data_IF_037003429458
#
_entry.id   IF_037003429458
#
_cell.length_a   1.000
_cell.length_b   1.000
_cell.length_c   1.000
_cell.angle_alpha   90.00
_cell.angle_beta   90.00
_cell.angle_gamma   90.00
#
_symmetry.space_group_name_H-M   'P 1'
#
loop_
_entity.id
_entity.type
_entity.pdbx_description
1 polymer ?
#
# COMPACT_ATOMS: atom_id res chain seq x y z
N UNK A 1 0.88 -4.88 28.55
CA UNK A 1 0.13 -5.68 27.88
C UNK A 1 -0.52 -7.35 28.67
N UNK A 2 -1.68 -7.22 29.16
CA UNK A 2 -2.49 -8.21 29.70
C UNK A 2 -2.13 -9.52 28.58
N UNK A 3 -2.57 -10.61 28.98
CA UNK A 3 -1.90 -11.98 28.64
C UNK A 3 -3.43 -12.18 27.75
N UNK A 4 -4.90 -11.74 27.96
CA UNK A 4 -5.76 -11.60 27.20
C UNK A 4 -5.54 -10.63 26.14
N UNK A 5 -5.03 -9.88 26.25
CA UNK A 5 -4.90 -9.08 24.81
C UNK A 5 -3.78 -9.99 23.95
N UNK A 6 -2.62 -10.07 24.30
CA UNK A 6 -1.86 -10.96 23.35
C UNK A 6 -2.46 -12.46 23.04
N UNK A 7 -3.60 -12.82 23.50
CA UNK A 7 -4.27 -13.91 22.88
C UNK A 7 -5.45 -13.81 21.87
N UNK A 8 -5.81 -12.42 22.13
CA UNK A 8 -6.99 -11.70 21.07
C UNK A 8 -6.19 -11.56 20.16
N UNK A 9 -4.50 -10.93 20.31
CA UNK A 9 -3.71 -10.54 18.91
C UNK A 9 -3.17 -12.27 18.49
N UNK A 10 -2.81 -12.97 19.13
CA UNK A 10 -2.85 -14.58 18.62
C UNK A 10 -3.93 -14.87 17.57
N UNK A 11 -4.72 -14.81 17.99
CA UNK A 11 -6.26 -15.10 17.22
C UNK A 11 -6.35 -14.62 16.06
N UNK A 12 -6.40 -13.04 16.21
CA UNK A 12 -6.44 -12.11 15.20
C UNK A 12 -5.25 -12.60 13.69
N UNK A 13 -3.98 -13.08 14.42
CA UNK A 13 -3.02 -13.92 13.52
C UNK A 13 -3.79 -14.63 12.47
N UNK A 14 -4.02 -15.57 13.41
CA UNK A 14 -4.39 -17.26 13.33
C UNK A 14 -5.73 -17.17 12.60
N UNK A 15 -6.42 -15.87 12.45
CA UNK A 15 -7.73 -16.27 11.78
C UNK A 15 -7.30 -15.09 10.41
N UNK A 16 -6.11 -14.04 10.23
CA UNK A 16 -5.38 -13.55 8.90
C UNK A 16 -4.84 -14.47 8.58
N UNK A 17 -4.53 -15.73 8.88
CA UNK A 17 -3.97 -17.06 8.20
C UNK A 17 -4.86 -17.36 6.96
N UNK A 18 -6.05 -17.30 7.47
CA UNK A 18 -7.07 -18.41 7.60
C UNK A 18 -7.72 -17.31 6.31
N UNK A 19 -7.46 -17.59 4.91
CA UNK A 19 -8.49 -17.45 3.97
C UNK A 19 -10.23 -18.41 3.89
N UNK A 20 -10.99 -16.74 4.10
CA UNK A 20 -12.57 -17.61 4.37
C UNK A 20 -12.34 -18.67 3.08
N UNK A 21 -12.54 -20.31 3.49
CA UNK A 21 -12.72 -21.23 3.14
C UNK A 21 -14.24 -21.14 1.75
N UNK A 22 -14.32 -21.34 0.85
CA UNK A 22 -15.32 -21.70 0.03
C UNK A 22 -16.22 -22.89 0.62
N UNK A 23 -16.90 -22.83 0.90
CA UNK A 23 -18.16 -23.92 1.67
C UNK A 23 -18.01 -23.79 3.55
N UNK A 24 -17.17 -22.79 3.88
CA UNK A 24 -17.05 -23.14 5.69
C UNK A 24 -18.57 -22.31 6.14
N UNK A 25 -19.22 -23.57 6.85
CA UNK A 25 -20.49 -23.15 7.52
C UNK A 25 -20.55 -22.09 8.45
N UNK A 26 -20.55 -20.55 8.26
CA UNK A 26 -21.18 -19.69 9.15
C UNK A 26 -20.88 -18.00 9.03
N UNK A 27 -20.17 -17.73 8.75
CA UNK A 27 -19.74 -16.16 7.78
C UNK A 27 -19.50 -15.53 7.24
N UNK A 28 -21.10 -15.39 6.73
CA UNK A 28 -20.87 -15.03 5.48
C UNK A 28 -20.58 -13.04 5.44
N UNK A 29 -20.72 -13.00 6.80
CA UNK A 29 -19.85 -11.54 6.36
C UNK A 29 -18.90 -11.41 7.95
N UNK A 30 -17.71 -10.72 7.56
CA UNK A 30 -16.91 -10.70 9.03
C UNK A 30 -16.02 -9.66 8.91
N UNK A 31 -14.47 -10.08 9.60
CA UNK A 31 -13.61 -9.04 9.39
C UNK A 31 -12.48 -9.67 8.43
N UNK A 32 -11.44 -9.55 8.19
CA UNK A 32 -9.92 -9.94 7.97
C UNK A 32 -8.86 -9.56 7.46
N UNK A 33 -7.76 -9.97 7.85
CA UNK A 33 -6.34 -9.36 7.65
C UNK A 33 -6.36 -9.63 5.81
N UNK A 34 -6.22 -9.07 4.75
CA UNK A 34 -5.85 -9.26 4.01
C UNK A 34 -4.63 -10.45 3.68
N UNK A 35 -5.17 -11.36 3.10
CA UNK A 35 -3.41 -12.25 2.34
C UNK A 35 -3.67 -12.63 1.07
N UNK A 36 -2.64 -13.17 0.37
CA UNK A 36 -2.96 -13.51 -1.24
C UNK A 36 -3.64 -14.54 -1.69
N UNK A 37 -4.23 -15.07 -0.71
CA UNK A 37 -5.31 -16.27 -1.21
C UNK A 37 -6.53 -15.48 -0.90
N UNK A 38 -6.85 -14.22 -0.96
CA UNK A 38 -8.22 -13.52 -0.77
C UNK A 38 -8.45 -13.51 -2.26
N UNK A 39 -9.69 -13.46 -2.67
CA UNK A 39 -10.50 -13.57 -4.03
C UNK A 39 -10.31 -11.75 -3.96
N UNK A 40 -9.94 -10.52 -2.87
CA UNK A 40 -10.07 -9.21 -3.31
C UNK A 40 -8.49 -8.92 -3.49
N UNK A 41 -7.40 -9.87 -3.19
CA UNK A 41 -6.09 -9.12 -3.39
C UNK A 41 -6.04 -9.05 -4.36
N UNK A 42 -5.42 -7.73 -4.80
CA UNK A 42 -5.02 -6.83 -6.24
C UNK A 42 -6.58 -6.07 -6.58
N UNK A 43 -7.50 -6.25 -6.06
CA UNK A 43 -8.60 -5.63 -6.47
C UNK A 43 -8.51 -4.46 -6.11
N UNK A 44 -9.32 -3.53 -6.95
CA UNK A 44 -9.74 -1.96 -6.23
C UNK A 44 -11.05 -1.90 -5.02
N UNK A 45 -10.64 -1.46 -4.23
CA UNK A 45 -11.89 -1.24 -3.29
C UNK A 45 -12.97 -0.23 -3.84
N UNK A 46 -14.51 -0.49 -4.12
CA UNK A 46 -15.42 0.67 -4.55
C UNK A 46 -15.51 1.83 -3.75
N UNK A 47 -15.01 1.50 -2.49
CA UNK A 47 -15.55 3.04 -1.60
C UNK A 47 -14.25 3.99 -1.48
N UNK A 48 -13.12 3.83 -1.64
CA UNK A 48 -12.14 4.56 -2.17
C UNK A 48 -10.91 4.59 -2.95
N UNK A 49 -10.92 3.94 -3.89
CA UNK A 49 -10.51 3.82 -5.04
C UNK A 49 -8.78 2.95 -4.71
N UNK A 50 -8.37 2.33 -3.51
CA UNK A 50 -7.56 1.79 -2.86
C UNK A 50 -7.40 0.54 -3.53
N UNK A 51 -6.51 -0.34 -4.11
CA UNK A 51 -6.19 -2.23 -3.96
C UNK A 51 -6.51 -2.34 -2.50
N UNK A 52 -6.55 -3.60 -2.19
CA UNK A 52 -6.05 -4.57 -1.47
C UNK A 52 -4.14 -4.82 -1.36
N UNK A 53 -4.06 -4.71 -0.28
CA UNK A 53 -2.63 -5.26 -0.34
C UNK A 53 -2.42 -6.13 1.15
N UNK A 54 -1.48 -6.92 1.23
CA UNK A 54 -1.02 -7.95 2.71
C UNK A 54 -1.40 -7.52 3.47
N UNK A 55 -1.83 -7.53 4.45
CA UNK A 55 -1.73 -6.71 6.27
C UNK A 55 -2.91 -5.87 6.08
N UNK A 56 -3.93 -5.56 4.70
CA UNK A 56 -4.86 -4.49 4.84
C UNK A 56 -6.10 -5.20 5.56
N UNK A 57 -6.58 -4.83 6.95
CA UNK A 57 -8.18 -4.86 7.62
C UNK A 57 -9.21 -4.76 6.54
N UNK A 58 -9.72 -5.64 6.62
CA UNK A 58 -11.01 -5.75 5.92
C UNK A 58 -12.21 -5.96 5.98
N UNK A 59 -13.59 -5.17 6.02
CA UNK A 59 -14.85 -6.01 6.16
C UNK A 59 -15.35 -6.42 5.11
N UNK A 60 -15.99 -7.67 4.92
CA UNK A 60 -16.11 -8.43 3.68
C UNK A 60 -17.42 -8.81 3.67
N UNK A 61 -18.13 -9.09 2.73
CA UNK A 61 -19.84 -9.70 2.40
C UNK A 61 -19.31 -11.07 1.70
N UNK A 62 -19.58 -12.38 1.62
CA UNK A 62 -19.18 -13.04 0.87
C UNK A 62 -20.51 -13.50 -0.17
N UNK A 63 -21.75 -13.04 0.01
CA UNK A 63 -23.09 -13.55 -0.53
C UNK A 63 -22.81 -11.89 -1.33
N UNK A 64 -22.51 -10.91 -1.10
CA UNK A 64 -22.47 -9.78 -2.17
C UNK A 64 -21.17 -10.17 -2.86
N UNK A 65 -20.13 -10.68 -2.27
CA UNK A 65 -18.98 -10.30 -2.92
C UNK A 65 -18.01 -9.08 -3.00
N UNK A 66 -18.81 -8.42 -1.74
CA UNK A 66 -18.13 -6.98 -1.24
C UNK A 66 -16.36 -7.24 -0.14
N UNK A 67 -15.93 -6.35 -0.79
CA UNK A 67 -14.39 -6.07 0.53
C UNK A 67 -14.59 -4.46 0.63
N UNK A 68 -13.72 -4.07 1.71
CA UNK A 68 -14.20 -2.75 2.19
C UNK A 68 -13.24 -2.45 3.04
N UNK A 69 -11.88 -1.41 2.76
CA UNK A 69 -10.96 -1.28 3.99
C UNK A 69 -11.25 -1.07 5.46
N UNK A 70 -10.67 -1.06 6.46
CA UNK A 70 -10.86 -0.76 7.68
C UNK A 70 -10.02 -0.09 7.97
N UNK A 71 -9.25 0.65 6.69
CA UNK A 71 -7.85 1.12 7.56
C UNK A 71 -8.28 2.78 7.71
N UNK A 72 -7.84 3.47 9.12
CA UNK A 72 -8.42 4.64 9.01
C UNK A 72 -7.42 5.89 8.10
N UNK A 73 -8.33 6.80 8.21
CA UNK A 73 -7.68 7.66 6.52
C UNK A 73 -8.30 7.10 5.21
N UNK A 74 -8.66 6.20 5.12
CA UNK A 74 -9.14 5.45 3.55
C UNK A 74 -10.42 6.21 3.58
N UNK A 75 -11.64 6.38 4.67
CA UNK A 75 -12.79 6.51 4.06
C UNK A 75 -13.88 5.67 3.86
N UNK A 76 -13.57 4.39 3.95
CA UNK A 76 -14.09 2.87 3.56
C UNK A 76 -14.95 2.75 4.69
N UNK A 77 -15.16 1.62 5.66
CA UNK A 77 -15.99 0.97 6.49
C UNK A 77 -15.86 1.89 7.68
N UNK A 78 -14.26 2.50 7.80
CA UNK A 78 -14.35 3.32 9.04
C UNK A 78 -13.87 2.40 10.26
N UNK A 79 -12.55 2.17 10.19
CA UNK A 79 -12.06 1.22 11.25
C UNK A 79 -11.43 2.43 12.33
N UNK A 80 -11.56 2.04 13.82
CA UNK A 80 -10.94 2.82 14.79
C UNK A 80 -10.05 3.52 14.57
N UNK A 81 -9.50 5.08 14.62
CA UNK A 81 -8.05 6.33 14.30
C UNK A 81 -7.22 4.94 15.31
N UNK A 82 -6.24 4.39 14.43
CA UNK A 82 -5.06 4.34 14.95
C UNK A 82 -4.25 5.43 15.12
N UNK A 83 -3.72 5.99 16.45
CA UNK A 83 -3.12 6.93 16.79
C UNK A 83 -1.53 6.31 16.48
N UNK A 84 -1.24 6.83 15.63
CA UNK A 84 0.55 6.60 15.30
C UNK A 84 1.23 7.35 16.61
N UNK A 85 1.88 5.88 17.36
CA UNK A 85 2.66 6.25 18.54
C UNK A 85 4.39 7.45 18.26
N UNK A 86 4.51 7.99 18.79
CA UNK A 86 5.59 9.02 18.52
C UNK A 86 6.48 8.08 18.84
N UNK A 87 6.87 7.35 19.52
CA UNK A 87 7.33 6.22 18.84
C UNK A 87 7.64 5.02 17.79
N UNK A 88 6.54 5.21 17.04
CA UNK A 88 6.23 4.39 15.43
C UNK A 88 6.92 5.32 14.77
N UNK A 89 6.92 6.47 14.90
CA UNK A 89 6.92 7.56 14.06
C UNK A 89 8.62 7.80 14.03
N UNK A 90 9.25 7.79 14.99
CA UNK A 90 11.05 7.37 15.42
C UNK A 90 11.59 6.43 15.06
N UNK A 91 10.94 5.47 15.35
CA UNK A 91 11.41 4.01 14.63
C UNK A 91 11.94 4.26 12.99
N UNK A 92 10.40 4.76 12.49
CA UNK A 92 10.58 4.60 10.94
C UNK A 92 11.07 5.84 10.63
N UNK A 93 11.42 6.78 10.99
CA UNK A 93 12.66 7.83 10.45
C UNK A 93 13.68 7.20 11.01
N UNK A 94 14.37 6.64 11.94
CA UNK A 94 15.55 5.98 12.71
C UNK A 94 15.54 4.35 11.35
N UNK A 95 14.63 4.02 10.65
CA UNK A 95 14.95 3.19 9.71
C UNK A 95 14.90 3.85 8.30
N UNK A 96 14.14 4.45 7.99
CA UNK A 96 14.77 5.57 6.51
C UNK A 96 15.83 6.52 6.32
N UNK A 97 16.43 7.14 7.84
CA UNK A 97 17.88 7.48 7.85
C UNK A 97 19.35 6.47 7.91
N UNK A 98 19.25 5.04 8.36
CA UNK A 98 19.68 3.87 8.31
C UNK A 98 19.78 3.36 6.67
N UNK A 99 18.35 3.65 6.01
CA UNK A 99 18.22 2.67 4.64
C UNK A 99 18.81 3.68 3.51
N UNK A 100 19.48 4.43 3.21
CA UNK A 100 19.66 5.91 2.37
C UNK A 100 19.31 5.18 1.24
N UNK A 101 18.75 5.88 -0.07
CA UNK A 101 18.61 5.85 -0.99
C UNK A 101 19.62 6.78 -2.24
N UNK A 102 20.12 6.08 -3.05
CA UNK A 102 21.00 6.76 -4.47
C UNK A 102 20.07 8.02 -4.87
N UNK A 103 18.61 7.62 -4.75
CA UNK A 103 17.82 8.02 -5.73
C UNK A 103 17.06 9.18 -4.70
N UNK A 104 16.28 10.12 -5.45
CA UNK A 104 15.53 10.86 -4.71
C UNK A 104 13.69 9.84 -4.79
N UNK A 105 13.66 10.06 -2.88
CA UNK A 105 11.90 9.60 -2.61
C UNK A 105 11.67 10.51 -2.24
N UNK A 106 10.15 10.19 -2.63
CA UNK A 106 9.08 11.49 -1.92
C UNK A 106 8.18 10.78 -1.39
N UNK A 107 7.95 11.38 -0.12
CA UNK A 107 6.34 11.40 0.57
C UNK A 107 5.07 12.05 -0.17
N UNK A 108 4.54 11.18 -0.41
CA UNK A 108 3.21 11.26 -0.88
C UNK A 108 2.07 12.40 -0.12
N UNK A 109 1.82 13.33 -0.72
CA UNK A 109 1.12 14.14 0.29
C UNK A 109 -0.36 13.81 0.21
N UNK A 110 -1.91 14.05 1.12
CA UNK A 110 -2.80 13.49 1.00
C UNK A 110 -3.63 13.73 -0.05
N UNK A 111 -3.08 15.07 -0.88
CA UNK A 111 -3.59 15.76 -2.06
C UNK A 111 -2.80 15.15 -3.42
N UNK A 112 -2.03 14.48 -3.18
CA UNK A 112 -1.25 14.06 -4.32
C UNK A 112 -2.30 13.19 -5.44
N UNK A 113 -1.94 13.88 -6.59
CA UNK A 113 -2.90 13.25 -7.50
C UNK A 113 -2.45 11.72 -8.19
N UNK A 114 -1.50 11.50 -7.58
CA UNK A 114 -1.00 9.91 -7.72
C UNK A 114 -1.81 8.99 -7.03
N UNK A 115 -2.58 9.65 -5.86
CA UNK A 115 -3.41 8.49 -4.95
C UNK A 115 -4.41 8.80 -4.98
N UNK A 116 -5.76 7.39 -5.29
CA UNK A 116 -6.98 7.37 -5.32
C UNK A 116 -7.82 8.50 -5.23
N UNK A 117 -8.80 9.13 -5.86
CA UNK A 117 -9.79 9.58 -5.11
C UNK A 117 -11.24 8.98 -5.24
N UNK A 118 -12.01 8.97 -4.42
CA UNK A 118 -13.50 8.35 -4.46
C UNK A 118 -14.13 9.13 -5.41
N UNK A 119 -14.82 8.38 -6.45
CA UNK A 119 -15.79 8.83 -7.07
C UNK A 119 -15.24 9.60 -8.99
N UNK A 120 -13.72 9.22 -8.87
CA UNK A 120 -12.70 10.02 -10.20
C UNK A 120 -12.83 8.54 -11.14
N UNK A 121 -13.28 8.86 -12.31
CA UNK A 121 -13.36 8.00 -13.24
C UNK A 121 -12.45 7.46 -13.63
N UNK A 122 -11.17 8.43 -13.55
CA UNK A 122 -9.72 8.18 -13.96
C UNK A 122 -9.21 6.64 -12.80
N UNK A 123 -8.63 5.90 -13.39
CA UNK A 123 -7.90 4.90 -12.80
C UNK A 123 -6.25 5.45 -12.15
N UNK A 124 -6.51 5.67 -10.49
CA UNK A 124 -4.85 6.44 -10.23
C UNK A 124 -4.18 5.13 -10.66
N UNK A 125 -2.74 6.19 -10.89
CA UNK A 125 -1.86 5.01 -10.57
C UNK A 125 -1.13 4.24 -9.74
N UNK A 126 -0.49 3.53 -10.42
CA UNK A 126 -0.55 2.25 -9.33
C UNK A 126 1.36 1.93 -9.61
N UNK A 127 1.82 1.28 -8.29
CA UNK A 127 3.37 0.95 -8.70
C UNK A 127 3.81 0.45 -9.40
N UNK A 128 4.69 0.43 -9.96
CA UNK A 128 5.17 -0.12 -11.54
C UNK A 128 5.53 -1.81 -11.18
N UNK A 129 6.04 -1.93 -10.47
CA UNK A 129 6.23 -3.28 -9.76
C UNK A 129 5.45 -4.30 -9.03
N UNK A 130 4.63 -3.66 -8.04
CA UNK A 130 3.55 -4.42 -7.71
C UNK A 130 2.24 -4.08 -7.79
N UNK A 131 1.92 -3.20 -8.59
CA UNK A 131 0.86 -3.22 -9.11
C UNK A 131 -0.64 -2.64 -8.07
N UNK A 132 0.35 -2.54 -6.76
CA UNK A 132 -0.69 -1.88 -5.62
C UNK A 132 -0.59 -0.26 -6.03
N UNK A 133 -1.75 0.60 -5.75
CA UNK A 133 -2.43 2.01 -5.50
C UNK A 133 -1.49 2.33 -4.40
N UNK A 134 -0.70 3.97 -4.72
CA UNK A 134 -0.66 4.48 -3.58
C UNK A 134 -0.99 4.90 -2.35
N UNK A 135 -1.23 5.38 -1.51
CA UNK A 135 -1.63 5.80 -0.35
C UNK A 135 -1.33 7.37 0.22
N UNK A 136 -1.85 7.87 0.99
CA UNK A 136 -0.89 8.94 2.13
C UNK A 136 0.09 8.51 2.62
N UNK A 137 1.11 9.36 2.47
CA UNK A 137 2.29 9.31 3.69
C UNK A 137 3.05 8.05 3.07
N UNK A 138 3.01 7.62 2.14
CA UNK A 138 3.87 6.28 1.13
C UNK A 138 4.73 6.92 0.88
N UNK A 139 6.08 6.21 0.70
CA UNK A 139 7.06 6.67 0.12
C UNK A 139 7.45 5.73 -1.09
N UNK A 140 7.84 6.88 -2.19
CA UNK A 140 8.15 6.37 -3.92
C UNK A 140 9.12 7.37 -4.02
N UNK A 141 9.62 6.09 -4.93
CA UNK A 141 10.65 6.25 -6.20
C UNK A 141 9.91 6.89 -7.30
N UNK A 142 9.80 8.15 -7.87
CA UNK A 142 9.28 8.97 -8.99
C UNK A 142 10.26 8.14 -9.97
N UNK A 143 9.63 8.04 -11.30
CA UNK A 143 10.38 8.01 -12.60
C UNK A 143 10.87 9.50 -13.04
N UNK A 144 12.34 9.34 -13.23
CA UNK A 144 13.05 11.02 -13.64
C UNK A 144 12.40 11.45 -14.94
N UNK A 145 11.43 10.55 -15.89
CA UNK A 145 11.09 11.18 -17.46
C UNK A 145 10.95 12.37 -17.40
N UNK A 146 12.01 13.02 -17.61
CA UNK A 146 11.59 14.81 -17.76
C UNK A 146 11.49 15.43 -16.13
N UNK A 147 12.38 15.45 -15.35
CA UNK A 147 12.85 16.30 -14.42
C UNK A 147 11.70 17.40 -14.08
N UNK A 148 11.89 18.15 -15.22
CA UNK A 148 11.54 19.31 -15.14
C UNK A 148 9.25 19.58 -15.41
N UNK A 149 9.61 18.17 -15.50
CA UNK A 149 7.57 17.83 -15.83
C UNK A 149 7.40 16.11 -15.89
N UNK A 150 7.48 15.31 -14.28
CA UNK A 150 6.99 14.31 -14.45
C UNK A 150 5.75 13.84 -15.04
N UNK A 151 5.74 13.68 -16.65
CA UNK A 151 4.11 13.53 -17.14
C UNK A 151 4.12 12.25 -17.05
N UNK A 152 4.82 11.49 -16.62
CA UNK A 152 4.54 10.02 -16.87
C UNK A 152 3.87 9.38 -15.13
N UNK A 153 4.07 9.67 -14.73
CA UNK A 153 3.72 9.95 -13.52
C UNK A 153 4.05 8.37 -12.60
N UNK A 154 4.66 7.80 -13.23
CA UNK A 154 5.32 6.24 -12.76
C UNK A 154 6.32 6.36 -11.47
N UNK A 155 5.45 5.64 -10.65
CA UNK A 155 6.57 5.46 -9.45
C UNK A 155 6.68 4.36 -8.90
N UNK A 156 7.23 3.96 -7.92
CA UNK A 156 7.66 2.39 -7.47
C UNK A 156 7.47 2.80 -6.06
N UNK A 157 6.73 1.87 -5.35
CA UNK A 157 6.81 1.97 -3.41
C UNK A 157 8.97 1.72 -3.08
N UNK A 158 8.56 2.64 -2.17
CA UNK A 158 10.01 2.51 -1.51
C UNK A 158 9.89 3.13 -0.33
N UNK A 159 9.04 2.44 0.84
CA UNK A 159 8.66 2.63 2.02
C UNK A 159 8.55 1.15 3.30
N UNK A 160 10.23 0.92 3.24
CA UNK A 160 10.25 -0.08 3.94
C UNK A 160 9.49 -0.24 5.22
N UNK A 161 9.56 0.85 5.81
CA UNK A 161 8.44 0.79 7.34
C UNK A 161 7.57 0.18 6.92
N UNK A 162 6.55 0.19 5.81
CA UNK A 162 5.37 -0.11 5.64
C UNK A 162 5.34 -1.58 4.79
N UNK A 163 6.76 -2.46 4.61
CA UNK A 163 7.03 -3.30 3.77
C UNK A 163 6.81 -3.30 2.47
N UNK A 164 7.07 -2.11 2.02
CA UNK A 164 6.78 -1.56 0.37
C UNK A 164 8.26 -1.56 0.09
N UNK A 165 9.05 -2.71 -0.31
CA UNK A 165 10.28 -2.78 -0.49
C UNK A 165 10.68 -2.76 -2.22
N UNK A 166 9.24 -2.05 -3.30
CA UNK A 166 9.35 -2.63 -4.28
C UNK A 166 10.67 -2.07 -5.21
N UNK A 167 11.41 -0.49 -4.43
CA UNK A 167 12.31 -0.16 -5.33
C UNK A 167 13.36 -1.56 -5.54
N UNK A 168 14.03 -1.62 -4.15
CA UNK A 168 15.13 -2.52 -4.09
C UNK A 168 14.96 -3.79 -4.95
N UNK A 169 13.63 -4.51 -5.02
CA UNK A 169 13.85 -5.99 -5.51
C UNK A 169 13.90 -5.31 -7.15
N UNK A 170 13.02 -3.98 -7.58
CA UNK A 170 13.16 -4.29 -9.38
C UNK A 170 14.69 -3.26 -9.58
N UNK A 171 15.39 -2.48 -8.71
CA UNK A 171 16.77 -1.96 -8.85
C UNK A 171 17.56 -2.24 -7.41
N UNK A 172 18.22 -3.67 -7.26
CA UNK A 172 18.74 -3.57 -6.02
C UNK A 172 20.02 -2.90 -6.29
N UNK A 173 20.92 -2.62 -7.57
CA UNK A 173 21.73 -1.32 -7.75
C UNK A 173 21.45 -0.12 -7.34
N UNK A 174 20.23 -0.02 -7.46
CA UNK A 174 20.00 1.61 -7.08
C UNK A 174 19.80 2.63 -8.43
N UNK A 175 19.68 1.88 -9.27
CA UNK A 175 20.36 2.92 -10.33
C UNK A 175 18.77 3.10 -11.90
N UNK A 176 18.48 4.01 -12.18
CA UNK A 176 17.34 4.80 -13.12
C UNK A 176 17.99 5.31 -14.30
N UNK A 177 18.33 3.98 -14.94
CA UNK A 177 19.04 4.65 -16.01
C UNK A 177 17.94 4.72 -17.13
N UNK A 178 16.82 4.29 -17.21
CA UNK A 178 15.87 4.45 -18.10
C UNK A 178 14.61 4.27 -17.44
N UNK A 179 13.47 4.90 -17.64
CA UNK A 179 12.08 4.88 -17.33
C UNK A 179 11.42 4.00 -17.56
N UNK A 180 10.75 3.14 -17.00
CA UNK A 180 10.15 1.70 -17.36
C UNK A 180 9.04 2.06 -17.96
N UNK A 181 8.52 3.19 -18.20
CA UNK A 181 7.31 4.10 -18.86
C UNK A 181 7.55 4.21 -20.03
N UNK A 182 8.26 5.23 -20.36
CA UNK A 182 8.33 6.04 -21.38
C UNK A 182 10.09 5.36 -22.03
N UNK A 183 10.47 4.14 -21.50
CA UNK A 183 11.75 3.80 -21.90
C UNK A 183 12.97 5.15 -22.69
N UNK A 184 12.55 6.38 -22.24
CA UNK A 184 13.48 7.22 -22.31
C UNK A 184 15.01 6.81 -21.21
N UNK A 185 15.99 7.06 -21.72
CA UNK A 185 17.02 7.56 -20.55
C UNK A 185 16.81 9.01 -19.81
N UNK A 186 17.01 8.58 -18.24
CA UNK A 186 17.20 9.86 -17.89
C UNK A 186 17.81 10.87 -18.44
N UNK A 187 17.68 12.21 -18.62
CA UNK A 187 18.56 13.18 -19.61
C UNK A 187 20.05 13.57 -18.71
N UNK A 188 20.82 13.41 -19.29
CA UNK A 188 22.40 13.13 -18.62
C UNK A 188 22.35 15.16 -18.47
N UNK A 189 22.37 14.66 -16.82
CA UNK A 189 22.65 16.27 -16.24
C UNK A 189 23.77 16.76 -16.25
N UNK A 190 24.22 17.41 -17.69
CA UNK A 190 25.13 18.21 -17.84
C UNK A 190 25.32 19.35 -17.01
#
# INVERSE_FOLDING_TARGET
>A
MRLNDMQEEFALGLAAGLAPRRGAPAERRGTAVTVPAHWWFHLVCRTCGHTFRRGDRVRYDLTARTAEHLEPGLGCAGGPASEESGEAAEFTDGLLAGWPANVPVVRLAADDWRIPRPGLRTAAPKCRYCAHTFRPGEQVVVCPCQVARPVCGAAVHRDPARGLSCWERWRPDGRVEICPVAKARAAEND
#
